data_IF_496131273674
#
_entry.id   IF_496131273674
#
_cell.length_a   1.000
_cell.length_b   1.000
_cell.length_c   1.000
_cell.angle_alpha   90.00
_cell.angle_beta   90.00
_cell.angle_gamma   90.00
#
_symmetry.space_group_name_H-M   'P 1'
#
loop_
_entity.id
_entity.type
_entity.pdbx_description
1 polymer ?
#
# COMPACT_ATOMS: atom_id res chain seq x y z
N UNK A 1 19.48 -9.77 12.60
CA UNK A 1 20.10 -10.92 12.09
C UNK A 1 20.36 -10.26 10.45
N UNK A 2 21.89 -9.56 10.05
CA UNK A 2 21.35 -8.91 8.88
C UNK A 2 22.10 -9.83 7.88
N UNK A 3 20.96 -10.19 6.70
CA UNK A 3 21.21 -11.14 5.81
C UNK A 3 21.20 -10.42 4.30
N UNK A 4 22.59 -10.41 3.87
CA UNK A 4 23.52 -9.93 2.87
C UNK A 4 22.70 -9.91 1.82
N UNK A 5 22.97 -8.40 0.60
CA UNK A 5 22.40 -8.32 -0.28
C UNK A 5 22.70 -9.76 -1.88
N UNK A 6 23.92 -10.00 -1.00
CA UNK A 6 24.12 -11.38 -1.63
C UNK A 6 23.31 -13.04 -1.56
N UNK A 7 22.80 -12.96 -0.20
CA UNK A 7 21.96 -13.86 0.07
C UNK A 7 20.68 -13.96 -0.05
N UNK A 8 20.02 -13.00 -0.49
CA UNK A 8 18.48 -12.60 -1.03
C UNK A 8 18.88 -12.54 -2.98
N UNK A 9 19.83 -12.64 -3.60
CA UNK A 9 19.38 -13.10 -4.91
C UNK A 9 19.44 -14.63 -5.03
N UNK A 10 19.67 -15.01 -3.95
CA UNK A 10 19.49 -16.82 -4.17
C UNK A 10 18.73 -17.32 -4.36
N UNK A 11 17.54 -16.59 -3.37
CA UNK A 11 15.96 -16.94 -3.34
C UNK A 11 15.09 -16.30 -4.52
N UNK A 12 16.14 -15.57 -5.51
CA UNK A 12 15.13 -15.50 -6.69
C UNK A 12 15.13 -16.20 -7.88
N UNK A 13 15.61 -17.31 -7.83
CA UNK A 13 16.43 -18.54 -9.28
C UNK A 13 15.07 -19.07 -9.75
N UNK A 14 14.25 -18.64 -9.86
CA UNK A 14 13.59 -19.81 -11.08
C UNK A 14 12.78 -18.91 -11.79
N UNK A 15 13.38 -18.61 -13.00
CA UNK A 15 12.83 -18.06 -14.35
C UNK A 15 11.62 -18.87 -14.99
N UNK A 16 9.87 -18.26 -14.52
CA UNK A 16 8.95 -18.85 -15.03
C UNK A 16 8.89 -18.26 -16.51
N UNK A 17 8.68 -19.18 -17.47
CA UNK A 17 8.24 -18.56 -19.07
C UNK A 17 6.64 -17.77 -18.45
N UNK A 18 6.44 -16.26 -19.36
CA UNK A 18 4.99 -16.09 -19.33
C UNK A 18 4.51 -15.56 -21.03
N UNK A 19 3.01 -16.23 -20.64
CA UNK A 19 2.43 -15.63 -21.39
C UNK A 19 1.41 -14.56 -21.58
N UNK A 20 1.67 -13.66 -22.48
CA UNK A 20 1.78 -12.09 -22.30
C UNK A 20 -0.36 -12.65 -22.59
N UNK A 21 -0.88 -11.90 -21.99
CA UNK A 21 -2.28 -11.60 -21.90
C UNK A 21 -2.23 -9.61 -22.48
N UNK A 22 -2.39 -8.87 -23.35
CA UNK A 22 -2.89 -7.53 -23.13
C UNK A 22 -3.44 -7.09 -22.82
N UNK A 23 -3.12 -6.58 -21.92
CA UNK A 23 -4.03 -5.64 -20.73
C UNK A 23 -4.18 -4.00 -20.94
N UNK A 24 -5.72 -3.92 -21.29
CA UNK A 24 -6.11 -2.75 -21.33
C UNK A 24 -5.98 -1.98 -20.09
N UNK A 25 -4.34 -1.46 -19.99
CA UNK A 25 -4.61 -0.60 -18.49
C UNK A 25 -3.77 1.10 -18.94
N UNK A 26 -4.08 2.21 -18.19
CA UNK A 26 -3.87 3.26 -18.56
C UNK A 26 -2.26 3.42 -18.23
N UNK A 27 -1.48 3.93 -19.60
CA UNK A 27 -0.11 4.38 -19.19
C UNK A 27 0.14 5.28 -18.62
N UNK A 28 1.15 5.25 -17.59
CA UNK A 28 1.80 6.62 -17.34
C UNK A 28 2.12 7.65 -18.52
N UNK A 29 2.19 8.66 -18.01
CA UNK A 29 2.13 9.93 -18.40
C UNK A 29 3.23 10.52 -17.52
N UNK A 30 4.04 11.26 -18.56
CA UNK A 30 4.81 12.50 -17.77
C UNK A 30 4.45 13.63 -17.13
N UNK A 31 5.16 13.37 -15.97
CA UNK A 31 4.17 14.07 -14.61
C UNK A 31 3.16 13.46 -14.14
N UNK A 32 3.38 12.30 -13.85
CA UNK A 32 2.27 11.34 -12.87
C UNK A 32 3.07 10.22 -12.15
N UNK A 33 2.69 10.23 -10.87
CA UNK A 33 2.79 9.37 -9.92
C UNK A 33 2.38 8.50 -9.33
N UNK A 34 2.82 7.21 -9.48
CA UNK A 34 2.16 5.94 -9.46
C UNK A 34 1.92 5.39 -8.04
N UNK A 35 0.77 5.47 -7.48
CA UNK A 35 0.36 5.22 -6.03
C UNK A 35 -0.25 3.49 -6.10
N UNK A 36 1.25 2.76 -5.18
CA UNK A 36 1.34 1.04 -5.92
C UNK A 36 0.01 1.06 -4.46
N UNK A 37 -0.78 -0.32 -4.81
CA UNK A 37 -1.40 -1.05 -3.57
C UNK A 37 -1.17 -2.46 -3.38
N UNK A 38 -0.42 -2.82 -2.50
CA UNK A 38 -0.04 -4.20 -1.84
C UNK A 38 -0.87 -4.39 -0.72
N UNK A 39 -1.14 -6.25 -0.85
CA UNK A 39 -1.61 -6.19 0.52
C UNK A 39 -0.88 -7.39 1.07
N UNK A 40 -0.79 -8.59 0.66
CA UNK A 40 -0.27 -9.83 1.53
C UNK A 40 1.17 -9.87 0.37
N UNK A 41 1.87 -11.13 1.29
CA UNK A 41 3.10 -11.46 0.69
C UNK A 41 3.28 -12.99 1.16
N UNK A 42 2.94 -13.62 0.29
CA UNK A 42 2.59 -15.20 0.74
C UNK A 42 2.74 -16.02 -0.50
N UNK A 43 3.76 -17.27 -0.55
CA UNK A 43 2.96 -18.48 -1.07
C UNK A 43 2.26 -19.62 -0.79
N UNK A 44 1.86 -19.29 0.36
CA UNK A 44 1.03 -20.02 0.68
C UNK A 44 -0.32 -19.37 0.19
N UNK A 45 -0.76 -18.43 -0.17
CA UNK A 45 -2.60 -18.02 -0.30
C UNK A 45 -2.14 -17.30 -1.66
N UNK A 46 -3.42 -17.79 -2.71
CA UNK A 46 -3.29 -17.83 -4.36
C UNK A 46 -4.62 -16.94 -4.57
N UNK A 47 -5.02 -15.90 -3.78
CA UNK A 47 -6.20 -14.91 -3.76
C UNK A 47 -5.34 -14.27 -4.70
N UNK A 48 -6.43 -12.90 -5.35
CA UNK A 48 -5.65 -11.85 -5.88
C UNK A 48 -4.86 -10.86 -6.12
N UNK A 49 -4.96 -10.65 -4.40
CA UNK A 49 -4.74 -9.34 -3.39
C UNK A 49 -2.99 -10.13 -3.04
N UNK A 50 -2.54 -11.28 -3.35
CA UNK A 50 -1.27 -11.79 -2.42
C UNK A 50 -0.39 -11.69 -3.48
N UNK A 51 0.77 -11.41 -3.30
CA UNK A 51 1.98 -11.40 -4.16
C UNK A 51 2.86 -12.35 -3.70
N UNK A 52 3.51 -12.87 -4.70
CA UNK A 52 4.62 -13.93 -4.41
C UNK A 52 5.72 -13.32 -3.81
N UNK A 53 6.97 -13.80 -2.24
CA UNK A 53 7.87 -13.31 -2.21
C UNK A 53 9.05 -12.66 -2.93
N UNK A 54 9.08 -13.50 -4.17
CA UNK A 54 9.75 -13.24 -5.32
C UNK A 54 9.85 -12.66 -6.59
N UNK A 55 8.35 -12.30 -6.36
CA UNK A 55 8.13 -11.54 -7.79
C UNK A 55 7.90 -9.99 -6.72
N UNK A 56 7.39 -9.85 -5.90
CA UNK A 56 7.62 -8.64 -4.76
C UNK A 56 9.14 -8.13 -4.64
N UNK A 57 9.85 -9.13 -4.41
CA UNK A 57 11.65 -9.11 -4.59
C UNK A 57 11.98 -8.30 -5.67
N UNK A 58 11.70 -8.88 -6.65
CA UNK A 58 11.78 -8.29 -8.23
C UNK A 58 11.60 -6.89 -8.49
N UNK A 59 10.40 -7.08 -8.32
CA UNK A 59 9.72 -5.39 -8.54
C UNK A 59 10.80 -4.49 -7.88
N UNK A 60 10.77 -4.58 -6.06
CA UNK A 60 11.82 -4.00 -5.46
C UNK A 60 13.31 -3.44 -5.98
N UNK A 61 13.69 -4.43 -6.18
CA UNK A 61 15.18 -4.45 -7.00
C UNK A 61 15.00 -3.67 -8.24
N UNK A 62 13.74 -4.12 -8.98
CA UNK A 62 13.50 -2.92 -10.68
C UNK A 62 13.31 -2.01 -10.01
N UNK A 63 12.50 -1.24 -9.11
CA UNK A 63 12.37 0.23 -8.71
C UNK A 63 13.65 1.09 -8.68
N UNK A 64 14.22 0.28 -7.61
CA UNK A 64 15.74 0.31 -7.31
C UNK A 64 16.88 0.90 -8.55
N UNK A 65 16.77 -0.17 -8.73
CA UNK A 65 17.76 -0.64 -10.45
C UNK A 65 17.43 0.78 -11.50
N UNK A 66 15.99 0.88 -11.47
CA UNK A 66 15.66 2.00 -12.62
C UNK A 66 15.75 3.43 -11.86
N UNK A 67 16.07 3.69 -10.65
CA UNK A 67 16.42 5.02 -10.16
C UNK A 67 14.89 5.35 -9.20
N UNK A 68 13.63 4.78 -9.03
CA UNK A 68 12.91 5.01 -8.74
C UNK A 68 12.96 5.63 -7.07
N UNK A 69 12.38 6.65 -7.07
CA UNK A 69 12.16 7.04 -5.40
C UNK A 69 11.15 7.18 -4.73
N UNK A 70 11.20 6.21 -3.51
CA UNK A 70 9.61 6.11 -2.65
C UNK A 70 9.56 7.42 -2.08
N UNK A 71 8.40 7.66 -2.19
CA UNK A 71 7.93 8.84 -1.20
C UNK A 71 6.74 9.19 -0.43
N UNK A 72 6.30 9.90 0.56
CA UNK A 72 4.49 9.82 1.16
C UNK A 72 4.02 10.14 0.01
N UNK A 73 2.05 9.82 0.22
CA UNK A 73 0.96 10.71 -0.44
C UNK A 73 1.35 11.68 -0.71
N UNK A 74 1.60 12.80 0.28
CA UNK A 74 1.27 13.89 0.80
C UNK A 74 2.68 14.88 -0.51
N UNK A 75 3.55 14.22 -1.00
CA UNK A 75 4.85 14.61 -1.50
C UNK A 75 4.56 14.47 -3.17
N UNK A 76 3.48 13.37 -3.48
CA UNK A 76 3.57 13.47 -5.19
C UNK A 76 2.67 13.85 -5.74
N UNK A 77 1.77 14.72 -5.73
CA UNK A 77 1.42 15.87 -6.48
C UNK A 77 2.81 17.27 -6.60
N UNK A 78 3.45 17.16 -6.16
CA UNK A 78 4.45 17.87 -5.89
C UNK A 78 6.05 17.31 -6.78
N UNK A 79 5.87 16.10 -6.56
CA UNK A 79 7.05 15.15 -7.55
C UNK A 79 6.42 14.88 -8.68
N UNK A 80 4.99 14.82 -9.06
CA UNK A 80 4.58 14.73 -10.42
C UNK A 80 4.45 16.58 -11.09
N UNK A 81 4.38 17.28 -10.48
CA UNK A 81 5.34 18.51 -10.99
C UNK A 81 6.24 18.88 -11.92
N UNK A 82 7.12 18.13 -10.81
CA UNK A 82 8.70 18.34 -11.40
C UNK A 82 9.38 16.77 -11.67
N UNK A 83 8.25 15.92 -12.52
CA UNK A 83 9.08 15.12 -13.41
C UNK A 83 10.08 13.91 -12.53
N UNK A 84 9.45 14.14 -11.20
CA UNK A 84 10.43 13.31 -10.07
C UNK A 84 10.21 11.49 -11.09
N UNK A 85 11.19 10.83 -10.83
CA UNK A 85 11.08 9.48 -11.08
C UNK A 85 10.70 9.09 -9.61
N UNK A 86 9.35 8.92 -9.19
CA UNK A 86 9.25 8.69 -7.71
C UNK A 86 7.86 8.01 -7.81
N UNK A 87 7.57 7.03 -6.72
CA UNK A 87 6.81 6.16 -6.80
C UNK A 87 6.09 5.94 -4.90
N UNK A 88 4.65 5.85 -4.92
CA UNK A 88 4.27 6.00 -3.82
C UNK A 88 4.07 4.04 -3.67
N UNK A 89 4.23 3.45 -2.26
CA UNK A 89 4.37 2.05 -1.88
C UNK A 89 3.29 2.52 -0.99
N UNK A 90 2.17 1.67 -0.84
CA UNK A 90 1.10 1.31 0.05
C UNK A 90 0.67 -0.26 0.28
N UNK A 91 0.27 -0.32 1.61
CA UNK A 91 0.27 -1.74 1.95
C UNK A 91 -1.35 -1.32 2.34
N UNK A 92 -2.33 -2.40 2.41
CA UNK A 92 -3.84 -2.67 2.95
C UNK A 92 -3.34 -3.57 4.01
N UNK A 93 -4.49 -3.99 4.92
CA UNK A 93 -4.41 -4.54 6.21
C UNK A 93 -3.81 -4.93 7.12
N UNK A 94 -2.27 -4.70 6.98
CA UNK A 94 -1.89 -5.24 7.95
C UNK A 94 -1.26 -6.48 8.43
N UNK A 95 -0.82 -7.43 7.35
CA UNK A 95 -0.50 -8.69 7.94
C UNK A 95 0.97 -8.53 7.82
N UNK A 96 1.15 -9.28 8.68
CA UNK A 96 2.58 -9.87 9.28
C UNK A 96 3.81 -10.08 8.36
N UNK A 97 3.52 -10.78 7.35
CA UNK A 97 4.37 -10.66 5.87
C UNK A 97 5.09 -10.09 5.36
N UNK A 98 4.73 -8.84 5.77
CA UNK A 98 5.53 -7.42 5.58
C UNK A 98 6.90 -7.24 6.59
N UNK A 99 6.83 -7.75 8.00
CA UNK A 99 8.38 -7.71 8.35
C UNK A 99 9.00 -8.60 7.62
N UNK A 100 8.69 -9.87 7.16
CA UNK A 100 9.71 -10.83 6.76
C UNK A 100 10.07 -10.63 5.12
N UNK A 101 9.17 -10.33 4.58
CA UNK A 101 9.28 -10.19 3.10
C UNK A 101 9.54 -8.44 2.72
N UNK A 102 8.64 -7.41 2.81
CA UNK A 102 9.02 -6.15 2.61
C UNK A 102 10.23 -5.26 3.52
N UNK A 103 9.92 -5.16 5.06
CA UNK A 103 10.78 -4.15 5.78
C UNK A 103 12.27 -4.93 5.43
N UNK A 104 13.11 -5.74 5.42
CA UNK A 104 14.36 -5.98 4.85
C UNK A 104 15.05 -5.30 3.53
N UNK A 105 13.82 -5.40 2.75
CA UNK A 105 13.86 -5.06 1.32
C UNK A 105 13.85 -3.12 1.62
N UNK A 106 13.24 -2.87 2.24
CA UNK A 106 12.93 -1.16 2.48
C UNK A 106 14.30 -0.71 3.39
N UNK A 107 14.43 -1.35 4.18
CA UNK A 107 16.23 -1.05 4.86
C UNK A 107 17.64 -1.24 3.63
N UNK A 108 16.98 -2.23 2.74
CA UNK A 108 18.28 -2.25 1.85
C UNK A 108 18.22 -1.11 0.91
N UNK A 109 17.01 -0.90 0.25
CA UNK A 109 17.16 0.31 -0.91
C UNK A 109 16.80 1.67 -0.16
N UNK A 110 16.70 1.92 0.83
CA UNK A 110 16.08 2.98 1.48
C UNK A 110 14.70 3.38 0.82
N UNK A 111 13.83 2.53 1.21
CA UNK A 111 12.36 2.87 0.33
C UNK A 111 11.73 2.95 1.90
N UNK A 112 10.82 4.22 1.56
CA UNK A 112 9.89 3.91 2.26
C UNK A 112 7.40 3.54 1.55
N UNK A 113 7.15 3.27 2.69
CA UNK A 113 5.73 3.04 2.67
C UNK A 113 4.63 3.56 3.87
N UNK A 114 3.31 3.77 3.43
CA UNK A 114 2.22 3.76 4.13
C UNK A 114 1.51 2.63 4.02
N UNK A 115 1.62 2.27 5.87
CA UNK A 115 0.63 0.78 5.88
C UNK A 115 -0.82 1.12 6.13
N UNK A 116 -2.01 1.00 5.74
CA UNK A 116 -3.45 1.39 6.09
C UNK A 116 -3.33 0.22 7.14
N UNK A 117 -3.76 0.08 8.28
CA UNK A 117 -4.34 -0.54 9.42
C UNK A 117 -5.59 -0.71 9.86
N UNK A 118 -6.14 -1.91 10.01
CA UNK A 118 -7.72 -2.07 10.35
C UNK A 118 -7.78 -2.54 12.06
N UNK A 119 -7.99 -1.53 12.97
CA UNK A 119 -7.50 -1.25 14.17
C UNK A 119 -8.39 -2.53 15.16
N UNK A 120 -9.26 -2.97 14.41
CA UNK A 120 -9.68 -4.27 15.55
C UNK A 120 -9.49 -5.34 15.24
N UNK A 121 -8.50 -5.63 14.22
CA UNK A 121 -7.44 -6.71 13.54
C UNK A 121 -6.18 -6.86 14.56
N UNK A 122 -5.55 -5.67 14.65
CA UNK A 122 -3.83 -5.59 14.91
C UNK A 122 -3.74 -6.31 16.52
N UNK A 123 -3.12 -6.96 15.70
CA UNK A 123 -2.32 -8.45 16.77
C UNK A 123 -2.99 -9.65 16.93
N UNK A 124 -4.20 -10.06 15.54
CA UNK A 124 -5.11 -10.89 15.64
C UNK A 124 -5.13 -11.44 14.24
N UNK A 125 -5.69 -11.76 13.59
CA UNK A 125 -5.82 -12.53 12.34
C UNK A 125 -6.91 -11.97 11.00
N UNK A 126 -6.69 -11.94 9.67
CA UNK A 126 -7.88 -11.80 8.77
C UNK A 126 -7.79 -13.60 8.49
N UNK A 127 -9.35 -13.62 8.43
CA UNK A 127 -9.80 -15.29 8.32
C UNK A 127 -10.03 -14.82 6.50
N UNK A 128 -9.49 -15.46 5.98
CA UNK A 128 -9.12 -14.92 3.92
C UNK A 128 -8.45 -16.12 3.24
N UNK A 129 -9.36 -16.91 3.10
CA UNK A 129 -8.66 -18.47 2.73
C UNK A 129 -7.92 -18.68 3.32
N UNK A 130 -8.37 -18.80 4.83
CA UNK A 130 -7.23 -19.49 5.98
C UNK A 130 -6.96 -18.50 6.95
N UNK A 131 -6.56 -18.36 7.89
CA UNK A 131 -5.94 -17.34 9.19
C UNK A 131 -4.82 -17.04 9.16
N UNK A 132 -4.78 -15.77 8.57
CA UNK A 132 -3.27 -14.89 8.32
C UNK A 132 -3.20 -14.20 9.55
N UNK A 133 -1.91 -14.25 10.38
CA UNK A 133 -1.38 -13.12 11.30
C UNK A 133 -0.90 -11.96 10.38
N UNK A 134 -1.58 -10.87 11.99
CA UNK A 134 -1.60 -9.24 11.06
C UNK A 134 -0.62 -8.85 12.56
N UNK A 135 -0.05 -7.86 11.94
CA UNK A 135 1.08 -6.99 13.15
C UNK A 135 0.15 -6.46 14.40
N UNK A 136 0.77 -6.34 15.39
CA UNK A 136 0.41 -6.08 16.29
C UNK A 136 1.66 -4.21 16.64
N UNK A 137 0.61 -4.16 17.61
CA UNK A 137 1.42 -2.28 18.12
C UNK A 137 3.16 -2.70 18.39
N UNK A 138 3.52 -3.99 18.76
CA UNK A 138 4.99 -3.79 19.26
C UNK A 138 5.19 -3.72 17.84
N UNK A 139 4.87 -4.33 17.26
CA UNK A 139 5.56 -5.09 15.92
C UNK A 139 5.60 -3.30 15.53
N UNK A 140 4.52 -3.03 14.95
CA UNK A 140 4.35 -1.44 14.25
C UNK A 140 5.43 -0.40 15.01
N UNK A 141 5.53 -0.52 15.92
CA UNK A 141 6.50 0.38 16.84
C UNK A 141 7.97 0.17 16.43
N UNK A 142 8.00 -1.35 16.15
CA UNK A 142 8.99 -1.51 15.18
C UNK A 142 9.71 -0.85 13.92
N UNK A 143 8.74 -1.37 13.24
CA UNK A 143 8.34 -0.96 11.62
C UNK A 143 8.77 0.43 12.18
N UNK A 144 8.03 1.26 12.87
CA UNK A 144 8.31 2.90 12.31
C UNK A 144 9.27 3.08 12.79
N UNK A 145 10.47 2.72 13.61
CA UNK A 145 11.50 3.07 14.39
C UNK A 145 12.55 3.88 13.38
N UNK A 146 12.56 3.01 12.32
CA UNK A 146 13.63 3.53 11.51
C UNK A 146 13.30 4.23 10.61
N UNK A 147 12.30 4.87 10.10
CA UNK A 147 11.03 6.05 9.83
C UNK A 147 11.00 5.85 8.39
N UNK A 148 10.89 4.49 7.78
CA UNK A 148 10.92 3.93 6.74
C UNK A 148 9.05 3.28 6.98
N UNK A 149 8.23 3.47 7.56
CA UNK A 149 6.92 3.05 7.83
C UNK A 149 5.97 4.05 8.03
N UNK A 150 4.99 4.67 7.68
CA UNK A 150 4.40 5.49 7.79
C UNK A 150 3.15 4.58 8.48
N UNK A 151 2.36 4.71 9.10
CA UNK A 151 0.43 4.20 9.29
C UNK A 151 -0.51 4.89 9.52
N UNK A 152 -1.28 4.46 8.36
CA UNK A 152 -2.49 5.01 8.18
C UNK A 152 -3.76 4.42 8.49
N UNK A 153 -4.74 5.06 8.54
CA UNK A 153 -6.21 4.13 8.75
C UNK A 153 -6.77 3.28 8.09
N UNK A 154 -6.99 2.32 8.03
CA UNK A 154 -8.07 1.31 6.94
C UNK A 154 -8.97 1.13 7.83
N UNK A 155 -9.88 1.98 8.31
CA UNK A 155 -11.19 2.16 9.60
C UNK A 155 -10.85 1.10 10.80
N UNK A 156 -11.21 1.57 11.76
CA UNK A 156 -11.60 0.95 13.27
C UNK A 156 -11.87 -0.56 13.07
N UNK A 157 -13.14 -0.64 13.02
CA UNK A 157 -14.05 -1.67 12.97
C UNK A 157 -14.87 -2.02 11.77
N UNK A 158 -14.94 -1.09 10.46
CA UNK A 158 -16.07 -1.11 9.62
C UNK A 158 -15.24 -2.13 8.31
N UNK A 159 -14.15 -2.75 8.34
CA UNK A 159 -13.75 -3.49 7.79
C UNK A 159 -14.57 -4.68 6.89
N UNK A 160 -15.56 -4.60 6.76
CA UNK A 160 -16.44 -5.77 5.75
C UNK A 160 -17.07 -5.61 4.77
N UNK A 161 -17.66 -6.09 3.06
CA UNK A 161 -18.24 -5.15 2.70
C UNK A 161 -19.55 -4.91 3.29
N UNK A 162 -20.21 -5.65 3.98
CA UNK A 162 -21.91 -5.39 4.38
C UNK A 162 -21.62 -4.51 5.60
N UNK A 163 -20.91 -4.00 6.37
CA UNK A 163 -20.66 -2.80 7.28
C UNK A 163 -20.40 -1.85 6.24
N UNK A 164 -19.58 -1.74 5.58
CA UNK A 164 -18.93 -0.29 4.71
C UNK A 164 -20.05 0.03 4.10
N UNK A 165 -21.16 -1.28 3.42
CA UNK A 165 -22.03 -0.55 2.89
C UNK A 165 -23.37 0.00 3.24
N UNK A 166 -23.80 -0.38 4.54
CA UNK A 166 -24.94 -0.28 5.75
C UNK A 166 -24.50 1.10 6.53
N UNK A 167 -23.16 1.50 6.68
CA UNK A 167 -22.84 2.41 7.66
C UNK A 167 -23.42 3.82 7.05
N UNK A 168 -23.65 4.70 7.99
CA UNK A 168 -24.53 6.03 7.80
C UNK A 168 -23.13 6.45 7.60
N UNK A 169 -23.20 7.96 7.65
CA UNK A 169 -21.91 8.73 7.56
C UNK A 169 -21.60 8.83 8.55
N UNK A 170 -22.30 9.27 9.94
CA UNK A 170 -22.30 9.48 11.06
C UNK A 170 -21.50 8.16 12.00
N UNK A 171 -21.96 6.71 11.88
CA UNK A 171 -21.04 5.81 12.10
C UNK A 171 -19.50 5.88 11.32
N UNK A 172 -19.45 6.30 10.28
CA UNK A 172 -17.73 6.11 9.20
C UNK A 172 -17.41 7.44 10.39
N UNK A 173 -17.59 8.02 10.85
CA UNK A 173 -17.01 9.55 11.67
C UNK A 173 -16.77 8.68 13.01
N UNK A 174 -17.33 8.53 13.28
CA UNK A 174 -17.33 8.12 14.85
C UNK A 174 -16.16 6.75 14.57
N UNK A 175 -16.39 5.56 13.76
CA UNK A 175 -15.13 4.58 13.69
C UNK A 175 -13.56 5.14 12.90
N UNK A 176 -13.82 6.27 12.45
CA UNK A 176 -12.54 6.66 11.87
C UNK A 176 -12.17 7.64 12.96
N UNK A 177 -12.74 7.95 13.73
CA UNK A 177 -12.43 9.06 15.00
C UNK A 177 -11.68 8.00 16.32
N UNK A 178 -12.55 7.14 16.20
CA UNK A 178 -11.97 5.94 17.56
C UNK A 178 -10.35 5.26 16.80
N UNK A 179 -10.46 5.19 15.73
CA UNK A 179 -9.30 4.63 14.93
C UNK A 179 -8.41 5.92 15.45
N UNK A 180 -8.57 7.04 15.16
CA UNK A 180 -7.42 8.49 15.40
C UNK A 180 -7.12 8.51 17.02
N UNK A 181 -8.28 7.73 17.48
CA UNK A 181 -7.96 7.89 19.32
C UNK A 181 -6.58 7.27 19.57
N UNK A 182 -6.81 5.74 18.92
CA UNK A 182 -6.39 4.30 18.80
C UNK A 182 -5.19 4.79 18.54
N UNK A 183 -5.03 5.03 17.51
CA UNK A 183 -3.57 5.15 16.59
C UNK A 183 -2.43 6.42 17.73
N UNK A 184 -3.11 7.25 17.84
CA UNK A 184 -2.38 8.61 18.71
C UNK A 184 -2.02 7.65 19.98
N UNK A 185 -2.79 6.71 20.86
CA UNK A 185 -2.21 6.33 22.12
C UNK A 185 -1.45 5.26 21.63
N UNK A 186 -1.07 4.98 20.50
CA UNK A 186 -0.16 3.50 20.13
C UNK A 186 1.31 4.22 20.02
N UNK A 187 0.78 5.40 18.66
CA UNK A 187 2.12 5.40 18.04
C UNK A 187 2.61 7.39 18.60
N UNK A 188 1.61 7.74 19.38
CA UNK A 188 2.29 9.33 19.67
C UNK A 188 1.59 10.43 18.54
N UNK A 189 0.61 9.59 17.66
CA UNK A 189 0.23 10.93 16.90
C UNK A 189 -0.61 10.53 16.07
N UNK A 190 -1.32 11.35 15.80
CA UNK A 190 -2.79 10.86 14.58
C UNK A 190 -2.02 10.29 13.20
N UNK A 191 -2.72 9.83 12.35
CA UNK A 191 -3.07 9.05 11.26
C UNK A 191 -3.34 10.34 10.42
N UNK A 192 -2.61 10.54 9.48
CA UNK A 192 -2.75 11.42 7.86
C UNK A 192 -3.61 11.34 7.01
N UNK A 193 -3.27 9.54 6.51
CA UNK A 193 -3.64 8.79 5.83
C UNK A 193 -4.86 7.91 6.11
N UNK A 194 -5.69 8.07 4.84
CA UNK A 194 -6.80 7.17 5.42
C UNK A 194 -6.77 6.04 3.86
N UNK A 195 -6.80 4.76 3.37
CA UNK A 195 -7.32 4.10 2.57
C UNK A 195 -9.10 3.92 3.13
N UNK A 196 -9.79 3.44 1.92
CA UNK A 196 -10.99 3.15 2.31
C UNK A 196 -11.27 1.63 1.72
N UNK A 197 -11.55 1.01 2.65
CA UNK A 197 -11.53 -0.88 2.04
C UNK A 197 -12.70 -0.91 1.04
N UNK A 198 -12.04 -1.59 0.39
CA UNK A 198 -13.11 -2.09 -1.14
C UNK A 198 -13.11 -0.81 -1.66
N UNK A 199 -12.34 0.27 -1.58
CA UNK A 199 -12.62 1.10 -2.48
C UNK A 199 -14.55 1.63 -2.19
N UNK A 200 -15.14 1.52 -1.00
CA UNK A 200 -16.63 2.07 -1.05
C UNK A 200 -16.61 3.43 -0.30
N UNK A 201 -16.73 4.21 -1.03
CA UNK A 201 -16.83 6.14 -0.81
C UNK A 201 -17.73 6.67 -1.37
N UNK A 202 -18.21 8.09 -0.85
CA UNK A 202 -19.06 8.80 -1.38
C UNK A 202 -18.39 9.89 -0.93
N UNK A 203 -18.62 11.17 -1.52
CA UNK A 203 -18.37 12.88 -1.01
C UNK A 203 -18.75 13.27 0.27
N UNK A 204 -20.35 12.23 0.99
CA UNK A 204 -19.94 12.89 2.47
C UNK A 204 -18.84 11.62 3.17
N UNK A 205 -18.79 10.94 2.89
CA UNK A 205 -17.84 10.04 3.67
C UNK A 205 -16.22 10.67 3.74
N UNK A 206 -15.86 11.05 2.49
CA UNK A 206 -14.76 12.01 2.05
C UNK A 206 -14.46 13.17 2.99
N UNK A 207 -15.75 13.95 2.96
CA UNK A 207 -15.88 15.31 3.89
C UNK A 207 -16.07 14.83 5.41
N UNK A 208 -16.33 13.13 5.42
CA UNK A 208 -16.44 12.83 7.14
C UNK A 208 -14.50 12.64 7.97
N UNK A 209 -14.71 11.52 6.70
CA UNK A 209 -12.88 11.67 6.87
C UNK A 209 -12.13 13.18 6.89
N UNK A 210 -12.13 13.99 6.41
CA UNK A 210 -11.50 15.16 6.69
C UNK A 210 -11.87 16.20 8.05
N UNK A 211 -13.22 15.88 8.16
CA UNK A 211 -13.50 16.17 9.95
C UNK A 211 -12.68 15.23 10.89
N UNK A 212 -12.48 14.13 10.77
CA UNK A 212 -11.94 13.01 11.40
C UNK A 212 -10.41 13.28 11.40
N UNK A 213 -9.94 14.34 10.72
CA UNK A 213 -8.41 14.46 10.50
C UNK A 213 -7.84 13.91 9.13
N UNK A 214 -8.27 13.40 8.53
CA UNK A 214 -7.48 12.79 7.48
C UNK A 214 -6.97 13.73 6.28
N UNK A 215 -6.27 13.63 5.67
CA UNK A 215 -6.01 15.04 4.89
C UNK A 215 -5.55 14.28 3.52
N UNK A 216 -4.95 13.18 3.77
CA UNK A 216 -5.01 11.82 2.19
C UNK A 216 -5.45 10.99 2.17
N UNK A 217 -6.65 10.87 1.55
CA UNK A 217 -7.75 9.65 1.25
C UNK A 217 -7.41 8.67 0.17
N UNK A 218 -7.30 7.47 0.29
CA UNK A 218 -6.44 6.19 -0.58
C UNK A 218 -8.04 5.91 -1.02
N UNK A 219 -7.58 5.49 -2.54
CA UNK A 219 -9.74 4.58 -3.26
C UNK A 219 -8.78 3.83 -3.69
N UNK A 220 -9.56 2.81 -3.99
CA UNK A 220 -9.24 1.64 -5.05
C UNK A 220 -9.24 1.64 -6.39
N UNK A 221 -9.86 3.58 -7.17
CA UNK A 221 -9.64 3.54 -8.86
C UNK A 221 -8.40 3.41 -8.69
N UNK A 222 -8.17 2.40 -10.41
CA UNK A 222 -6.96 3.06 -11.10
C UNK A 222 -6.70 3.91 -11.64
N UNK A 223 -5.65 3.85 -11.42
CA UNK A 223 -5.14 6.06 -12.10
C UNK A 223 -3.63 6.27 -11.36
N UNK A 224 -3.36 7.59 -11.76
CA UNK A 224 -2.04 8.13 -11.31
C UNK A 224 -2.63 9.27 -10.85
N UNK A 225 -1.25 9.89 -9.67
CA UNK A 225 -1.31 11.51 -9.74
C UNK A 225 -0.69 12.39 -10.33
N UNK A 226 -1.66 13.25 -10.38
CA UNK A 226 -0.87 13.73 -11.44
C UNK A 226 -0.35 15.38 -10.93
N UNK A 227 0.18 16.20 -11.60
CA UNK A 227 0.47 17.98 -11.03
C UNK A 227 -1.10 18.18 -10.43
N UNK A 228 -1.01 19.19 -9.32
CA UNK A 228 -2.74 19.38 -9.59
C UNK A 228 -3.66 18.50 -9.07
N UNK A 229 -3.28 17.45 -8.80
CA UNK A 229 -4.50 16.22 -8.13
C UNK A 229 -4.90 16.56 -6.93
N UNK A 230 -5.72 16.59 -6.42
CA UNK A 230 -6.45 16.46 -4.93
C UNK A 230 -5.83 15.21 -4.44
N UNK A 231 -5.96 15.50 -2.80
CA UNK A 231 -5.15 14.39 -1.73
C UNK A 231 -6.47 13.96 -1.23
N UNK A 232 -7.87 14.02 -1.77
CA UNK A 232 -8.90 13.60 -1.03
C UNK A 232 -9.80 12.33 -2.05
N UNK A 233 -9.20 11.88 -3.16
CA UNK A 233 -9.81 10.76 -3.75
C UNK A 233 -8.12 10.45 -4.82
N UNK A 234 -7.02 9.94 -3.60
CA UNK A 234 -5.78 9.66 -4.53
C UNK A 234 -6.16 8.11 -5.31
N UNK A 235 -6.29 7.95 -6.28
CA UNK A 235 -6.02 6.40 -7.14
C UNK A 235 -5.14 5.48 -6.90
N UNK A 236 -5.20 4.39 -6.84
CA UNK A 236 -4.26 3.19 -6.71
C UNK A 236 -4.24 2.40 -7.92
N UNK A 237 -2.98 1.32 -8.02
CA UNK A 237 -2.67 0.57 -8.63
C UNK A 237 -2.54 -0.86 -8.01
N UNK A 238 -3.25 -1.46 -7.84
CA UNK A 238 -3.76 -2.67 -7.26
C UNK A 238 -2.65 -3.64 -7.94
N UNK A 239 -1.37 -4.16 -7.18
CA UNK A 239 -0.56 -5.31 -7.03
C UNK A 239 -1.16 -6.28 -6.76
N UNK A 240 -1.43 -6.98 -7.43
CA UNK A 240 -1.76 -8.52 -7.23
C UNK A 240 -0.47 -9.80 -7.78
N UNK A 241 -1.32 -10.90 -7.63
CA UNK A 241 -0.58 -11.94 -8.03
C UNK A 241 -0.59 -11.92 -9.41
N UNK A 242 -1.10 -11.60 -10.54
CA UNK A 242 -1.21 -11.39 -11.74
C UNK A 242 -0.15 -10.43 -12.66
N UNK A 243 0.01 -9.70 -11.73
CA UNK A 243 1.18 -8.90 -12.23
C UNK A 243 2.72 -8.88 -12.35
N UNK A 244 3.28 -9.53 -13.33
CA UNK A 244 4.43 -10.01 -13.77
C UNK A 244 5.52 -8.49 -14.03
N UNK A 245 6.32 -8.87 -13.84
CA UNK A 245 7.68 -7.37 -14.11
C UNK A 245 7.63 -6.72 -15.77
N UNK A 246 7.00 -7.40 -16.47
CA UNK A 246 6.54 -7.16 -17.89
C UNK A 246 5.43 -6.07 -17.67
N UNK A 247 4.86 -6.70 -17.15
CA UNK A 247 2.97 -5.59 -16.76
C UNK A 247 3.36 -4.64 -16.18
N UNK A 248 4.29 -5.19 -14.48
CA UNK A 248 4.92 -3.90 -13.77
C UNK A 248 4.99 -2.91 -14.23
N UNK A 249 6.54 -3.09 -15.52
CA UNK A 249 7.15 -2.00 -15.57
C UNK A 249 6.02 -1.36 -16.47
N UNK A 250 4.98 -1.55 -17.59
CA UNK A 250 4.21 -0.80 -17.94
C UNK A 250 3.27 0.04 -17.16
N UNK A 251 3.21 -0.62 -16.24
CA UNK A 251 2.20 0.57 -14.62
C UNK A 251 3.20 1.57 -14.35
N UNK A 252 4.22 1.38 -14.77
CA UNK A 252 5.14 2.59 -14.27
C UNK A 252 5.24 3.44 -15.35
N UNK A 253 4.87 3.20 -16.74
CA UNK A 253 5.15 4.45 -17.88
C UNK A 253 6.23 3.97 -18.95
N UNK A 254 6.86 2.44 -18.48
CA UNK A 254 7.78 2.33 -18.82
C UNK A 254 7.30 1.62 -20.50
N UNK A 255 8.33 1.98 -21.73
CA UNK A 255 8.07 1.42 -22.94
C UNK A 255 8.28 0.33 -23.22
N UNK A 256 8.44 -0.86 -24.05
CA UNK A 256 8.78 -2.19 -24.27
C UNK A 256 10.36 -1.99 -24.79
N UNK A 257 11.05 -2.45 -24.57
CA UNK A 257 12.84 -2.04 -25.24
C UNK A 257 12.82 -2.97 -26.10
#
# INVERSE_FOLDING_TARGET
>A
MDITRRQFMVLTGAALASLSIPLQGAMAMPGAVPVLLYHDISNQYGDPYTISPALFAAQMEWLYANGYRTIAVRDAAAAAARGEKAVVITFDDGYASFIDHAHPLFRTYGFHCTIAVIGAHVGGFIERDGRRPVLSWDEYRYLVADGLVEIACHTQDLHAISRMKSASTAEMEADLMLFQQTVEREMGAKARVLAWPYGIYNRDRIEAAQRAGFTEILTSNEGYLSSGSSLDEVPRLNIGNRLDLVSFNQYLGGKER
#
